data_IF_189626622393
#
_entry.id   IF_189626622393
#
_cell.length_a   1.000
_cell.length_b   1.000
_cell.length_c   1.000
_cell.angle_alpha   90.00
_cell.angle_beta   90.00
_cell.angle_gamma   90.00
#
_symmetry.space_group_name_H-M   'P 1'
#
loop_
_entity.id
_entity.type
_entity.pdbx_description
1 polymer ?
#
# COMPACT_ATOMS: atom_id res chain seq x y z
N UNK A 1 21.48 11.92 -37.14
CA UNK A 1 20.59 11.68 -36.04
C UNK A 1 20.19 10.52 -35.09
N UNK A 2 21.61 10.66 -34.21
CA UNK A 2 21.27 9.51 -33.27
C UNK A 2 20.88 10.24 -32.09
N UNK A 3 19.30 9.64 -32.00
CA UNK A 3 18.82 10.04 -30.59
C UNK A 3 19.73 9.02 -29.71
N UNK A 4 19.81 9.90 -28.42
CA UNK A 4 20.91 8.92 -27.16
C UNK A 4 19.29 8.52 -26.70
N UNK A 5 19.13 7.48 -26.85
CA UNK A 5 18.25 6.45 -26.41
C UNK A 5 18.86 6.29 -24.74
N UNK A 6 20.07 6.40 -24.67
CA UNK A 6 20.75 5.79 -22.99
C UNK A 6 19.83 6.80 -22.43
N UNK A 7 19.63 8.35 -22.35
CA UNK A 7 18.97 8.83 -20.86
C UNK A 7 17.68 9.21 -20.81
N UNK A 8 17.16 8.32 -22.25
CA UNK A 8 15.96 8.44 -22.03
C UNK A 8 14.93 6.92 -21.19
N UNK A 9 16.18 5.84 -21.17
CA UNK A 9 16.25 4.68 -20.51
C UNK A 9 16.09 5.00 -19.03
N UNK A 10 17.37 5.77 -19.10
CA UNK A 10 17.65 6.48 -17.78
C UNK A 10 16.80 7.08 -16.83
N UNK A 11 15.87 8.38 -17.49
CA UNK A 11 15.48 9.10 -16.98
C UNK A 11 13.95 7.67 -16.57
N UNK A 12 13.43 6.80 -17.33
CA UNK A 12 12.32 5.65 -17.30
C UNK A 12 12.23 4.95 -16.14
N UNK A 13 13.76 4.54 -15.79
CA UNK A 13 14.50 3.52 -15.16
C UNK A 13 14.31 4.60 -13.51
N UNK A 14 14.48 5.49 -13.54
CA UNK A 14 14.39 6.47 -12.27
C UNK A 14 13.21 6.68 -11.99
N UNK A 15 12.24 6.92 -12.83
CA UNK A 15 10.44 7.46 -12.78
C UNK A 15 10.46 6.19 -12.05
N UNK A 16 10.66 4.81 -12.86
CA UNK A 16 10.12 3.52 -12.49
C UNK A 16 10.34 3.38 -10.87
N UNK A 17 11.31 3.86 -10.75
CA UNK A 17 12.05 3.18 -9.12
C UNK A 17 11.36 3.98 -8.09
N UNK A 18 11.32 5.42 -8.35
CA UNK A 18 10.57 6.41 -7.40
C UNK A 18 8.99 5.58 -7.56
N UNK A 19 8.38 5.39 -8.41
CA UNK A 19 7.14 4.74 -8.33
C UNK A 19 6.69 3.83 -7.47
N UNK A 20 7.79 2.66 -7.55
CA UNK A 20 8.01 1.35 -7.28
C UNK A 20 7.98 2.07 -5.68
N UNK A 21 9.20 2.86 -5.03
CA UNK A 21 9.26 3.38 -3.55
C UNK A 21 8.55 3.88 -3.28
N UNK A 22 7.27 4.62 -4.01
CA UNK A 22 6.16 4.56 -3.45
C UNK A 22 4.90 4.07 -3.18
N UNK A 23 4.75 3.17 -4.03
CA UNK A 23 4.21 1.98 -4.26
C UNK A 23 3.88 0.99 -3.50
N UNK A 24 5.34 0.69 -3.52
CA UNK A 24 5.57 -0.78 -2.34
C UNK A 24 5.12 -0.95 -0.78
N UNK A 25 5.59 0.25 -0.18
CA UNK A 25 4.17 0.43 1.34
C UNK A 25 2.72 0.27 0.84
N UNK A 26 2.45 0.91 -0.44
CA UNK A 26 0.94 0.76 0.24
C UNK A 26 0.52 -0.48 -0.45
N UNK A 27 1.22 -1.72 -0.97
CA UNK A 27 1.09 -3.01 -1.12
C UNK A 27 1.36 -3.78 0.15
N UNK A 28 2.35 -3.08 1.21
CA UNK A 28 2.53 -3.67 2.76
C UNK A 28 1.32 -3.33 3.51
N UNK A 29 0.67 -2.66 3.10
CA UNK A 29 -0.28 -1.84 4.60
C UNK A 29 -2.02 -2.64 3.59
N UNK A 30 -1.99 -2.94 2.28
CA UNK A 30 -2.99 -3.53 2.17
C UNK A 30 -3.62 -5.10 2.54
N UNK A 31 -2.33 -6.45 2.86
CA UNK A 31 -2.87 -7.54 3.41
C UNK A 31 -2.35 -7.03 5.19
N UNK A 32 -1.76 -6.24 5.58
CA UNK A 32 -1.96 -5.45 6.97
C UNK A 32 -3.22 -5.17 7.45
N UNK A 33 -3.98 -4.52 6.09
CA UNK A 33 -5.23 -4.25 6.95
C UNK A 33 -6.31 -4.98 6.98
N UNK A 34 -5.96 -6.14 6.59
CA UNK A 34 -7.05 -7.60 7.19
C UNK A 34 -6.30 -8.50 8.10
N UNK A 35 -5.04 -7.64 8.95
CA UNK A 35 -4.44 -8.59 10.16
C UNK A 35 -5.52 -8.55 11.07
N UNK A 36 -5.53 -9.87 11.53
CA UNK A 36 -6.87 -10.48 12.59
C UNK A 36 -6.62 -9.78 14.04
N UNK A 37 -5.03 -9.77 14.09
CA UNK A 37 -3.98 -9.15 15.33
C UNK A 37 -4.19 -7.90 15.89
N UNK A 38 -4.14 -7.22 17.15
CA UNK A 38 -4.16 -5.97 17.80
C UNK A 38 -2.44 -5.24 17.38
N UNK A 39 -1.62 -6.08 16.97
CA UNK A 39 -0.33 -5.38 16.25
C UNK A 39 -0.34 -5.91 15.27
N UNK A 40 0.29 -5.12 14.30
CA UNK A 40 0.45 -4.63 13.25
C UNK A 40 2.19 -5.27 12.95
N UNK A 41 2.25 -7.08 12.63
CA UNK A 41 3.35 -7.25 12.34
C UNK A 41 3.24 -7.52 10.63
N UNK A 42 4.41 -7.90 9.83
CA UNK A 42 4.15 -7.82 8.78
C UNK A 42 5.01 -9.43 8.63
N UNK A 43 4.46 -10.58 7.70
CA UNK A 43 3.30 -10.98 7.18
C UNK A 43 2.33 -10.86 8.58
N UNK A 44 1.32 -10.65 7.96
CA UNK A 44 -0.01 -10.99 9.20
C UNK A 44 -0.30 -12.24 9.27
N UNK A 45 -0.65 -12.56 10.63
CA UNK A 45 -0.06 -14.22 11.11
C UNK A 45 -1.67 -14.50 10.87
N UNK A 46 -2.63 -13.99 10.53
CA UNK A 46 -4.31 -14.21 9.73
C UNK A 46 -4.71 -13.18 9.18
N UNK A 47 -5.78 -13.61 8.46
CA UNK A 47 -6.59 -13.23 7.68
C UNK A 47 -7.98 -12.35 8.74
N UNK A 48 -8.67 -11.11 8.60
CA UNK A 48 -9.64 -11.30 9.42
C UNK A 48 -10.53 -9.48 8.60
N UNK A 49 -11.78 -9.77 8.74
CA UNK A 49 -12.51 -8.67 8.69
C UNK A 49 -12.56 -8.01 9.53
N UNK A 50 -12.40 -7.90 10.62
CA UNK A 50 -12.72 -7.54 11.44
C UNK A 50 -12.74 -5.96 11.90
N UNK A 51 -11.49 -5.47 11.19
CA UNK A 51 -11.25 -3.64 11.47
C UNK A 51 -12.56 -3.29 10.56
N UNK A 52 -12.68 -3.77 9.41
CA UNK A 52 -14.17 -3.55 8.24
C UNK A 52 -15.06 -3.80 9.25
N UNK A 53 -15.45 -4.39 9.93
CA UNK A 53 -16.81 -4.42 10.80
C UNK A 53 -16.64 -3.77 11.96
N UNK A 54 -15.82 -3.73 12.58
CA UNK A 54 -15.62 -2.55 13.53
C UNK A 54 -15.87 -0.66 13.27
N UNK A 55 -15.65 -1.13 11.62
CA UNK A 55 -15.35 0.46 10.92
C UNK A 55 -16.99 0.34 11.27
N UNK A 56 -17.36 -0.35 10.60
CA UNK A 56 -19.16 -0.01 9.85
C UNK A 56 -19.87 -0.39 10.84
N UNK A 57 -19.57 -1.43 11.78
CA UNK A 57 -20.68 -1.39 12.84
C UNK A 57 -20.33 -0.52 14.23
N UNK A 58 -19.61 0.87 14.13
CA UNK A 58 -19.35 2.17 15.25
C UNK A 58 -20.21 3.23 14.30
N UNK A 59 -21.08 3.71 14.23
CA UNK A 59 -22.23 4.97 14.20
C UNK A 59 -20.89 6.26 14.84
N UNK A 60 -20.37 5.80 15.14
CA UNK A 60 -18.83 7.64 15.48
C UNK A 60 -18.09 7.24 14.57
N UNK A 61 -17.34 6.29 14.32
CA UNK A 61 -16.75 6.34 12.98
C UNK A 61 -16.96 6.34 11.47
N UNK A 62 -18.39 6.17 11.64
CA UNK A 62 -19.15 6.12 10.43
C UNK A 62 -19.85 8.28 10.15
N UNK A 63 -20.38 8.36 11.19
CA UNK A 63 -20.60 10.12 11.06
C UNK A 63 -19.41 11.17 10.94
N UNK A 64 -18.67 10.31 11.24
CA UNK A 64 -17.31 10.78 11.45
C UNK A 64 -16.65 11.06 9.77
N UNK A 65 -16.72 10.29 9.05
CA UNK A 65 -15.79 10.02 7.59
C UNK A 65 -17.13 10.59 6.58
#
# INVERSE_FOLDING_TARGET
MKHPLLPRLAFGLFVGLVLAYLIVPLLIIVPMSFSGTRFLTFPPPSFSLRWYEEYFGNPAWMQAT
#
